data_IF_360220137767
#
_entry.id   IF_360220137767
#
_cell.length_a   1.000
_cell.length_b   1.000
_cell.length_c   1.000
_cell.angle_alpha   90.00
_cell.angle_beta   90.00
_cell.angle_gamma   90.00
#
_symmetry.space_group_name_H-M   'P 1'
#
loop_
_entity.id
_entity.type
_entity.pdbx_description
1 polymer ?
#
# COMPACT_ATOMS: atom_id res chain seq x y z
N UNK A 1 6.80 -16.33 -57.09
CA UNK A 1 5.68 -16.55 -56.12
C UNK A 1 6.86 -15.45 -55.12
N UNK A 2 6.13 -14.18 -54.81
CA UNK A 2 6.77 -13.35 -54.28
C UNK A 2 5.63 -13.27 -52.52
N UNK A 3 6.73 -13.58 -51.97
CA UNK A 3 5.92 -13.61 -50.55
C UNK A 3 6.30 -12.47 -49.66
N UNK A 4 5.16 -11.80 -49.84
CA UNK A 4 4.43 -10.34 -49.03
C UNK A 4 4.26 -11.05 -47.43
N UNK A 5 5.62 -10.05 -46.43
CA UNK A 5 5.67 -10.24 -45.49
C UNK A 5 4.39 -9.05 -44.12
N UNK A 6 3.37 -9.50 -44.00
CA UNK A 6 2.37 -8.55 -43.02
C UNK A 6 3.44 -8.90 -41.61
N UNK A 7 4.43 -7.48 -41.48
CA UNK A 7 4.39 -7.28 -40.05
C UNK A 7 3.55 -6.68 -39.22
N UNK A 8 3.35 -7.44 -38.22
CA UNK A 8 2.16 -6.78 -37.40
C UNK A 8 2.58 -6.17 -36.10
N UNK A 9 2.78 -4.72 -36.34
CA UNK A 9 3.18 -3.71 -35.16
C UNK A 9 2.33 -4.55 -34.34
N UNK A 10 2.72 -4.76 -33.57
CA UNK A 10 1.85 -5.21 -31.92
C UNK A 10 2.15 -3.66 -31.02
N UNK A 11 1.07 -2.89 -30.88
CA UNK A 11 0.43 -2.08 -30.36
C UNK A 11 0.72 -2.15 -28.92
N UNK A 12 1.61 -2.04 -28.16
CA UNK A 12 1.75 -1.88 -26.85
C UNK A 12 0.37 -0.98 -26.29
N UNK A 13 -0.02 -1.43 -25.71
CA UNK A 13 -1.45 -0.86 -24.85
C UNK A 13 -1.04 0.22 -23.89
N UNK A 14 -0.58 1.13 -24.05
CA UNK A 14 0.12 1.77 -22.52
C UNK A 14 -1.24 2.43 -21.86
N UNK A 15 -1.37 2.02 -20.46
CA UNK A 15 -2.17 1.60 -19.54
C UNK A 15 -1.86 3.38 -19.32
N UNK A 16 -2.97 4.11 -19.74
CA UNK A 16 -2.55 5.61 -19.22
C UNK A 16 -3.89 5.75 -17.72
N UNK A 17 -3.33 4.89 -16.76
CA UNK A 17 -4.15 5.64 -15.45
C UNK A 17 -3.86 6.83 -15.44
N UNK A 18 -5.05 7.83 -15.49
CA UNK A 18 -5.30 9.13 -14.93
C UNK A 18 -6.36 9.54 -14.29
N UNK A 19 -6.55 9.10 -12.88
CA UNK A 19 -7.29 9.57 -12.02
C UNK A 19 -6.88 8.50 -10.57
N UNK A 20 -7.21 9.19 -9.67
CA UNK A 20 -7.81 8.29 -8.50
C UNK A 20 -7.06 8.16 -7.38
N UNK A 21 -7.22 7.29 -6.36
CA UNK A 21 -7.11 7.34 -4.64
C UNK A 21 -6.79 6.07 -4.30
N UNK A 22 -5.59 5.82 -3.49
CA UNK A 22 -5.75 4.63 -2.39
C UNK A 22 -5.22 5.48 -1.14
N UNK A 23 -5.99 4.17 -0.50
CA UNK A 23 -5.73 4.34 1.24
C UNK A 23 -5.59 2.76 1.74
N UNK A 24 -4.75 2.70 2.99
CA UNK A 24 -5.44 1.71 3.67
C UNK A 24 -5.39 2.40 5.42
N UNK A 25 -5.98 1.07 5.96
CA UNK A 25 -6.49 1.24 7.12
C UNK A 25 -6.40 -0.16 8.11
N UNK A 26 -5.82 -0.06 8.94
CA UNK A 26 -5.11 -1.15 9.81
C UNK A 26 -5.61 -1.42 11.25
N UNK A 27 -6.32 -2.45 11.24
CA UNK A 27 -6.24 -3.17 12.64
C UNK A 27 -5.27 -3.49 13.45
N UNK A 28 -5.18 -2.60 14.54
CA UNK A 28 -3.62 -3.13 15.58
C UNK A 28 -4.98 -3.42 17.08
N UNK A 29 -3.94 -4.58 17.54
CA UNK A 29 -4.07 -5.15 18.32
C UNK A 29 -3.28 -5.04 19.43
N UNK A 30 -3.25 -4.51 20.87
CA UNK A 30 -2.27 -4.61 22.23
C UNK A 30 -1.43 -6.01 22.44
N UNK A 31 -0.38 -5.88 22.66
CA UNK A 31 0.42 -7.20 22.59
C UNK A 31 1.50 -6.41 23.85
N UNK A 32 1.02 -6.47 25.23
CA UNK A 32 1.75 -6.22 25.99
C UNK A 32 2.21 -4.33 26.00
N UNK A 33 3.02 -4.40 26.40
CA UNK A 33 2.99 -2.56 25.92
C UNK A 33 3.09 -2.05 24.43
N UNK A 34 3.14 -3.10 23.42
CA UNK A 34 3.40 -2.84 22.31
C UNK A 34 2.05 -3.16 21.05
N UNK A 35 2.12 -2.28 19.98
CA UNK A 35 0.85 -2.66 19.37
C UNK A 35 1.17 -3.08 18.05
N UNK A 36 0.52 -4.24 17.94
CA UNK A 36 0.65 -4.89 16.84
C UNK A 36 -0.07 -4.94 15.73
N UNK A 37 0.14 -5.06 14.61
CA UNK A 37 -0.96 -5.27 13.29
C UNK A 37 -1.71 -6.36 13.03
N UNK A 38 -2.54 -6.77 13.09
CA UNK A 38 -3.50 -7.82 12.69
C UNK A 38 -4.42 -8.26 11.27
N UNK A 39 -4.63 -7.20 10.70
CA UNK A 39 -5.14 -7.08 9.66
C UNK A 39 -5.15 -5.29 9.29
N UNK A 40 -5.24 -4.97 7.22
CA UNK A 40 -5.48 -4.53 7.01
C UNK A 40 -6.28 -4.23 5.98
N UNK A 41 -7.27 -2.93 5.74
CA UNK A 41 -8.20 -2.71 5.06
C UNK A 41 -7.80 -1.56 4.07
N UNK A 42 -7.26 -2.34 2.76
CA UNK A 42 -7.02 -1.62 1.33
C UNK A 42 -8.18 -0.77 0.29
N UNK A 43 -8.38 -0.17 0.05
CA UNK A 43 -9.12 0.63 -1.10
C UNK A 43 -8.42 1.14 -1.83
N UNK A 44 -8.52 1.16 -3.35
CA UNK A 44 -7.80 1.87 -4.18
C UNK A 44 -9.00 2.28 -5.71
N UNK A 45 -9.09 2.91 -6.14
CA UNK A 45 -9.99 3.17 -7.37
C UNK A 45 -9.35 3.95 -8.18
N UNK A 46 -9.08 3.89 -10.06
CA UNK A 46 -8.55 4.68 -11.12
C UNK A 46 -10.04 5.78 -11.29
N UNK A 47 -10.50 6.10 -10.90
CA UNK A 47 -11.64 6.84 -11.23
C UNK A 47 -11.34 7.88 -11.06
N UNK A 48 -10.86 9.36 -11.76
CA UNK A 48 -10.29 10.85 -11.23
C UNK A 48 -11.48 11.26 -10.34
N UNK A 49 -12.23 10.93 -10.02
CA UNK A 49 -13.39 11.67 -9.02
C UNK A 49 -12.95 10.88 -7.92
N UNK A 50 -12.37 9.87 -7.51
CA UNK A 50 -11.90 9.20 -6.06
C UNK A 50 -10.67 9.88 -5.61
N UNK A 51 -10.95 10.34 -4.52
CA UNK A 51 -9.52 10.76 -3.93
C UNK A 51 -9.15 9.93 -2.78
N UNK A 52 -7.59 10.37 -2.45
CA UNK A 52 -7.50 9.73 -1.48
C UNK A 52 -7.81 9.70 0.04
N UNK A 53 -9.28 10.53 0.28
CA UNK A 53 -10.14 10.99 1.13
C UNK A 53 -11.19 9.45 0.71
N UNK A 54 -11.79 9.74 -0.34
CA UNK A 54 -12.61 8.88 -0.57
C UNK A 54 -12.63 7.10 -0.11
N UNK A 55 -10.76 7.22 -0.95
CA UNK A 55 -10.20 5.53 -0.75
C UNK A 55 -10.29 5.52 0.93
N UNK A 56 -9.89 6.56 1.95
CA UNK A 56 -9.62 6.80 3.24
C UNK A 56 -10.96 6.58 3.82
N UNK A 57 -11.87 6.56 3.63
CA UNK A 57 -13.64 6.57 4.07
C UNK A 57 -13.92 5.37 3.89
N UNK A 58 -13.69 4.41 2.54
CA UNK A 58 -13.73 3.51 2.55
C UNK A 58 -13.33 2.14 3.20
N UNK A 59 -12.00 2.26 2.96
CA UNK A 59 -11.26 1.44 4.02
C UNK A 59 -11.51 1.67 5.07
N UNK A 60 -12.02 2.78 5.92
CA UNK A 60 -11.68 3.36 7.53
C UNK A 60 -13.78 2.66 7.77
N UNK A 61 -14.38 2.23 6.74
CA UNK A 61 -15.64 1.54 6.98
C UNK A 61 -15.82 0.33 6.43
N UNK A 62 -14.84 -0.26 6.20
CA UNK A 62 -14.79 -1.50 5.86
C UNK A 62 -13.62 -1.99 6.94
N UNK A 63 -13.24 -1.39 7.95
CA UNK A 63 -12.46 -1.77 9.14
C UNK A 63 -13.36 -1.97 9.94
N UNK A 64 -14.46 -0.52 10.74
CA UNK A 64 -15.43 -0.21 11.25
C UNK A 64 -16.34 -2.18 10.94
N UNK A 65 -16.51 -2.37 10.02
CA UNK A 65 -17.70 -2.80 9.81
C UNK A 65 -16.75 -4.16 10.82
N UNK A 66 -15.81 -4.85 10.94
CA UNK A 66 -15.29 -5.72 11.81
C UNK A 66 -14.52 -6.02 12.96
N UNK A 67 -13.84 -4.56 12.81
CA UNK A 67 -13.26 -4.10 14.06
C UNK A 67 -13.72 -3.12 14.71
N UNK A 68 -14.14 -3.19 16.36
CA UNK A 68 -14.08 -2.01 17.04
C UNK A 68 -12.69 -0.82 17.35
N UNK A 69 -13.04 0.26 17.78
CA UNK A 69 -11.68 1.20 17.79
C UNK A 69 -11.04 2.07 16.89
N UNK A 70 -9.82 2.10 17.22
CA UNK A 70 -9.10 3.31 16.28
C UNK A 70 -8.11 2.91 15.35
N UNK A 71 -8.39 2.53 13.71
CA UNK A 71 -7.22 1.99 13.19
C UNK A 71 -6.03 3.19 13.17
N UNK A 72 -4.97 2.65 12.44
CA UNK A 72 -4.01 3.64 11.59
C UNK A 72 -4.62 3.54 10.50
N UNK A 73 -4.69 4.66 9.73
CA UNK A 73 -4.75 4.95 8.48
C UNK A 73 -4.09 5.90 7.68
N UNK A 74 -3.70 5.71 5.87
CA UNK A 74 -2.74 6.41 5.35
C UNK A 74 -3.62 6.24 4.11
N UNK A 75 -3.37 7.10 3.18
CA UNK A 75 -3.70 7.05 1.82
C UNK A 75 -2.75 8.17 0.92
N UNK A 76 -2.90 8.07 -0.51
CA UNK A 76 -2.19 9.12 -1.18
C UNK A 76 -2.81 10.76 -1.07
N UNK A 77 -3.50 11.18 0.03
CA UNK A 77 -4.51 12.35 -0.03
C UNK A 77 -4.52 13.03 -1.76
N UNK A 78 -4.76 14.46 -1.49
CA UNK A 78 -5.05 14.90 -2.81
C UNK A 78 -3.56 15.24 -3.27
N UNK A 79 -2.19 14.30 -3.12
CA UNK A 79 -0.88 14.49 -3.76
C UNK A 79 -1.13 13.99 -5.24
N UNK A 80 -1.58 13.06 -5.38
CA UNK A 80 -1.14 12.15 -6.29
C UNK A 80 -2.80 11.73 -6.94
N UNK A 81 -3.66 13.00 -7.08
CA UNK A 81 -5.53 13.22 -7.94
C UNK A 81 -4.87 12.99 -9.11
N UNK A 82 -4.41 12.76 -9.83
CA UNK A 82 -4.42 12.33 -11.67
C UNK A 82 -3.77 10.47 -11.26
N UNK A 83 -3.96 9.82 -10.23
CA UNK A 83 -3.36 8.68 -10.23
C UNK A 83 -1.60 8.11 -9.80
N UNK A 84 -1.23 7.02 -9.71
CA UNK A 84 -0.23 7.02 -9.29
C UNK A 84 0.37 5.30 -9.34
N UNK A 85 1.09 4.85 -8.38
CA UNK A 85 1.52 3.42 -8.10
C UNK A 85 1.45 3.48 -6.60
N UNK A 86 0.35 2.16 -6.31
CA UNK A 86 1.04 1.82 -4.70
C UNK A 86 1.63 0.13 -4.33
N UNK A 87 2.02 0.41 -2.69
CA UNK A 87 2.84 -0.93 -2.39
C UNK A 87 2.44 -1.10 -1.08
N UNK A 88 1.90 -2.26 -1.02
CA UNK A 88 2.01 -2.65 0.27
C UNK A 88 2.74 -3.23 1.06
N UNK A 89 3.34 -3.45 1.66
CA UNK A 89 4.35 -4.33 2.08
C UNK A 89 4.50 -4.88 3.73
N UNK A 90 5.04 -5.58 4.54
CA UNK A 90 5.25 -6.35 5.64
C UNK A 90 6.54 -6.45 6.08
N UNK A 91 6.87 -5.70 7.07
CA UNK A 91 8.10 -5.45 7.62
C UNK A 91 8.23 -7.10 8.33
N UNK A 92 9.48 -7.62 7.72
CA UNK A 92 10.17 -9.39 8.23
C UNK A 92 10.42 -9.32 9.83
N UNK A 93 9.96 -8.20 10.71
CA UNK A 93 10.71 -8.26 12.19
C UNK A 93 9.43 -8.87 12.81
N UNK A 94 9.37 -10.17 13.74
CA UNK A 94 8.30 -10.99 13.64
C UNK A 94 8.24 -10.87 15.60
N UNK A 95 9.34 -10.66 16.03
CA UNK A 95 9.26 -10.45 17.60
C UNK A 95 9.05 -8.88 17.58
N UNK A 96 8.21 -8.15 18.99
CA UNK A 96 8.92 -7.15 19.41
C UNK A 96 10.10 -7.35 20.86
N UNK A 97 10.24 -5.69 21.71
CA UNK A 97 11.80 -6.01 22.41
C UNK A 97 11.05 -6.99 23.36
N UNK A 98 9.84 -7.54 23.63
CA UNK A 98 9.28 -8.05 24.89
C UNK A 98 9.67 -10.34 24.70
N UNK A 99 9.43 -10.35 23.34
CA UNK A 99 9.55 -11.41 22.50
C UNK A 99 8.06 -11.98 22.46
N UNK A 100 7.46 -10.84 21.96
CA UNK A 100 5.64 -11.03 21.74
C UNK A 100 5.31 -11.05 20.52
N UNK A 101 4.66 -11.63 20.05
CA UNK A 101 4.44 -11.66 18.54
C UNK A 101 4.29 -10.07 17.99
N UNK A 102 4.67 -10.02 16.55
CA UNK A 102 4.65 -8.53 15.96
C UNK A 102 4.79 -8.63 14.46
N UNK A 103 3.61 -7.26 13.84
CA UNK A 103 3.56 -7.61 12.38
C UNK A 103 3.30 -6.23 12.01
N UNK A 104 4.06 -5.59 10.84
CA UNK A 104 3.77 -3.96 10.83
C UNK A 104 3.69 -4.38 9.40
N UNK A 105 2.57 -3.57 8.82
CA UNK A 105 2.33 -3.35 7.39
C UNK A 105 2.88 -1.92 7.20
N UNK A 106 2.83 -1.73 5.90
CA UNK A 106 3.07 0.33 5.81
C UNK A 106 2.47 -0.22 3.92
N UNK A 107 1.82 1.21 3.49
CA UNK A 107 0.85 1.24 2.59
C UNK A 107 2.17 2.85 1.92
N UNK A 108 2.77 2.61 0.65
CA UNK A 108 3.34 3.66 0.24
C UNK A 108 2.72 3.92 -1.36
N UNK A 109 2.75 5.17 -1.45
CA UNK A 109 2.59 5.54 -3.40
C UNK A 109 3.13 6.50 -3.49
N UNK A 110 3.58 6.88 -5.13
CA UNK A 110 3.88 7.20 -5.55
C UNK A 110 3.74 7.52 -7.73
N UNK A 111 4.58 8.08 -8.16
CA UNK A 111 4.41 8.63 -9.35
C UNK A 111 4.94 7.04 -10.14
N UNK A 112 5.96 6.47 -9.43
CA UNK A 112 6.94 4.97 -10.20
C UNK A 112 6.72 3.88 -9.38
N UNK A 113 6.71 2.74 -9.83
CA UNK A 113 7.08 1.55 -8.69
C UNK A 113 7.78 1.61 -6.89
N UNK A 114 8.59 2.23 -7.68
CA UNK A 114 10.32 3.07 -6.83
C UNK A 114 9.65 3.83 -5.84
N UNK A 115 9.54 4.70 -6.04
CA UNK A 115 8.79 5.97 -5.87
C UNK A 115 8.04 5.34 -4.57
N UNK A 116 6.57 4.56 -4.49
CA UNK A 116 5.87 3.91 -4.08
C UNK A 116 6.88 2.46 -3.32
N UNK A 117 7.83 1.99 -3.34
CA UNK A 117 8.13 1.11 -2.43
C UNK A 117 9.55 2.22 -1.58
N UNK A 118 9.70 3.10 -1.74
CA UNK A 118 10.65 3.86 -1.11
C UNK A 118 9.63 5.02 -0.33
N UNK A 119 8.74 5.02 -0.59
CA UNK A 119 7.50 5.80 0.57
C UNK A 119 7.25 4.70 1.56
N UNK A 120 6.86 3.59 1.20
CA UNK A 120 6.51 2.31 1.34
C UNK A 120 7.50 2.34 3.10
N UNK A 121 8.83 2.13 2.55
CA UNK A 121 9.91 1.69 3.49
C UNK A 121 10.06 2.98 4.23
N UNK A 122 9.85 4.04 4.33
CA UNK A 122 9.95 5.17 5.10
C UNK A 122 9.09 5.00 6.49
N UNK A 123 7.98 4.77 5.60
CA UNK A 123 6.78 4.54 6.43
C UNK A 123 6.95 3.42 7.18
N UNK A 124 6.97 1.89 6.78
CA UNK A 124 7.30 1.02 7.27
C UNK A 124 8.54 1.54 8.67
N UNK A 125 9.64 1.85 8.93
CA UNK A 125 10.52 2.75 9.40
C UNK A 125 9.84 3.80 10.28
N UNK A 126 9.08 4.63 10.16
CA UNK A 126 8.41 5.26 11.05
C UNK A 126 7.76 4.53 12.28
N UNK A 127 6.92 3.78 10.97
CA UNK A 127 5.77 2.61 11.98
C UNK A 127 6.68 1.96 13.25
N UNK A 128 7.92 1.31 12.62
CA UNK A 128 8.51 0.52 13.57
C UNK A 128 9.84 0.94 13.30
N UNK A 129 10.35 1.81 14.53
CA UNK A 129 11.24 2.62 14.72
C UNK A 129 12.47 1.65 15.07
N UNK A 130 12.38 0.03 15.69
CA UNK A 130 13.45 -0.85 15.78
C UNK A 130 13.75 -1.72 14.29
N UNK A 131 12.77 -1.66 13.34
CA UNK A 131 13.02 -1.90 12.19
C UNK A 131 14.09 -1.80 11.29
N UNK A 132 15.09 -2.43 10.95
CA UNK A 132 16.38 -2.34 9.84
C UNK A 132 16.18 -3.58 9.02
N UNK A 133 16.29 -2.66 7.69
CA UNK A 133 15.73 -3.18 6.26
C UNK A 133 17.12 -4.47 5.90
N UNK A 134 17.84 -4.19 6.80
CA UNK A 134 19.18 -4.87 6.57
C UNK A 134 19.22 -6.41 7.35
N UNK A 135 18.61 -5.53 8.61
CA UNK A 135 18.54 -7.19 9.49
C UNK A 135 17.11 -8.21 9.09
N UNK A 136 15.86 -7.50 9.37
CA UNK A 136 14.60 -7.90 8.87
C UNK A 136 14.23 -7.88 7.35
N UNK A 137 14.51 -7.25 6.73
CA UNK A 137 13.70 -7.04 5.91
C UNK A 137 12.68 -6.82 5.75
N UNK A 138 11.62 -6.98 4.40
CA UNK A 138 10.53 -7.17 4.07
C UNK A 138 9.87 -8.01 2.87
N UNK A 139 8.58 -7.48 2.91
CA UNK A 139 7.82 -8.68 1.60
C UNK A 139 7.18 -7.96 1.21
N UNK A 140 6.94 -7.62 -0.17
CA UNK A 140 5.66 -7.31 -0.90
C UNK A 140 4.62 -7.68 -1.30
N UNK A 141 3.37 -7.55 -0.05
CA UNK A 141 2.56 -7.96 -0.18
C UNK A 141 1.04 -8.02 -1.36
N UNK A 142 1.16 -6.76 -2.07
CA UNK A 142 0.26 -5.86 -2.47
C UNK A 142 0.75 -4.97 -3.39
N UNK A 143 0.66 -4.61 -4.77
CA UNK A 143 0.92 -3.34 -5.54
C UNK A 143 0.25 -3.36 -6.36
N UNK A 144 -0.07 -2.07 -7.16
CA UNK A 144 -1.07 -1.85 -8.40
C UNK A 144 -1.29 -0.60 -8.95
N UNK A 145 -1.97 0.38 -9.48
CA UNK A 145 -2.05 1.29 -9.90
C UNK A 145 -3.28 1.66 -9.49
N UNK A 146 -3.52 3.31 -9.26
CA UNK A 146 -4.60 3.72 -8.70
C UNK A 146 -5.04 5.19 -9.30
#
# INVERSE_FOLDING_TARGET
MVFVWVAMVGVASGEVAYGGGVAICIAMEKSGLVFTDVEYFLRYDADPETTGWDARRAARRDHDAKYGGKPYCRGSASNLTKGGRFVVIKGGRTRDALGGSYTRWALGFGSTPEVALDDALKVLGARDRSWDESQHGYSVVERGTF
#
